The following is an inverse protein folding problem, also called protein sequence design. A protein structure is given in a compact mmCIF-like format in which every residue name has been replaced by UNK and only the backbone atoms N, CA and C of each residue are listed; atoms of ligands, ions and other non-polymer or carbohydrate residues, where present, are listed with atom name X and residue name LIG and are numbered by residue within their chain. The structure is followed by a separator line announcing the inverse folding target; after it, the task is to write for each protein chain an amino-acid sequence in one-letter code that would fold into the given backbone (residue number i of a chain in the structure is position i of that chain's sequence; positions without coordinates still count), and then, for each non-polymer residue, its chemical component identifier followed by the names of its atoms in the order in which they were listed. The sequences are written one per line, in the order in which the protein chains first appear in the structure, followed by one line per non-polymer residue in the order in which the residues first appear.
data_IF_231407400393
#
_entry.id   IF_231407400393
#
_cell.length_a   1.000
_cell.length_b   1.000
_cell.length_c   1.000
_cell.angle_alpha   90.00
_cell.angle_beta   90.00
_cell.angle_gamma   90.00
#
_symmetry.space_group_name_H-M   'P 1'
#
loop_
_entity.id
_entity.type
_entity.pdbx_description
1 polymer ?
#
# COMPACT_ATOMS: atom_id res chain seq x y z
N UNK A 1 6.55 -8.04 26.14
CA UNK A 1 6.05 -7.16 25.99
C UNK A 1 6.27 -7.41 24.37
N UNK A 2 4.64 -7.81 24.28
CA UNK A 2 3.73 -8.73 23.01
C UNK A 2 3.74 -8.04 22.06
N UNK A 3 4.57 -8.39 20.89
CA UNK A 3 4.18 -7.63 19.60
C UNK A 3 3.01 -8.49 19.12
N UNK A 4 1.73 -7.90 18.96
CA UNK A 4 0.66 -8.32 18.95
C UNK A 4 0.45 -7.76 17.04
N UNK A 5 1.24 -8.08 15.98
CA UNK A 5 1.07 -7.57 14.99
C UNK A 5 0.59 -8.87 14.33
N UNK A 6 -0.76 -9.11 14.07
CA UNK A 6 -1.87 -9.91 13.01
C UNK A 6 -3.27 -9.04 12.68
N UNK A 7 -2.93 -8.03 12.20
CA UNK A 7 -4.41 -7.60 11.82
C UNK A 7 -4.38 -8.42 10.51
N UNK A 8 -5.79 -9.48 10.84
CA UNK A 8 -6.35 -9.86 9.90
C UNK A 8 -6.95 -8.64 8.62
N UNK A 9 -6.58 -8.93 7.76
CA UNK A 9 -7.19 -8.25 6.87
C UNK A 9 -8.61 -8.87 6.83
N UNK A 10 -9.87 -7.23 6.72
CA UNK A 10 -10.58 -7.26 7.01
C UNK A 10 -11.54 -8.47 5.85
N UNK A 11 -12.19 -9.37 5.89
CA UNK A 11 -13.02 -9.59 5.04
C UNK A 11 -13.24 -8.79 3.63
N UNK A 12 -13.13 -8.87 2.70
CA UNK A 12 -13.48 -7.91 1.91
C UNK A 12 -15.00 -8.25 1.22
N UNK A 13 -15.88 -7.45 2.00
CA UNK A 13 -17.38 -7.68 0.98
C UNK A 13 -17.46 -7.42 -0.28
N UNK A 14 -18.21 -8.53 -0.69
CA UNK A 14 -18.22 -7.86 -2.24
C UNK A 14 -19.25 -7.18 -2.78
N UNK A 15 -20.15 -6.18 -1.41
CA UNK A 15 -21.21 -5.41 -1.45
C UNK A 15 -20.57 -3.93 -2.20
N UNK A 16 -20.42 -3.67 -3.43
CA UNK A 16 -19.71 -2.37 -3.88
C UNK A 16 -21.46 -0.94 -3.41
N UNK A 17 -20.51 -0.45 -2.03
CA UNK A 17 -20.95 0.62 -2.02
C UNK A 17 -21.00 1.86 -2.79
N UNK A 18 -21.68 3.06 -3.14
CA UNK A 18 -21.59 3.97 -4.27
C UNK A 18 -21.29 5.30 -3.15
N UNK A 19 -20.42 6.12 -3.45
CA UNK A 19 -19.90 7.01 -3.24
C UNK A 19 -20.11 8.53 -4.06
N UNK A 20 -20.55 9.41 -3.36
CA UNK A 20 -20.51 10.65 -4.51
C UNK A 20 -19.03 11.37 -4.09
N UNK A 21 -18.31 11.88 -5.04
CA UNK A 21 -17.61 12.46 -5.12
C UNK A 21 -17.50 13.66 -6.01
N UNK A 22 -16.74 14.52 -5.70
CA UNK A 22 -16.94 16.22 -6.91
C UNK A 22 -15.48 15.86 -7.77
N UNK A 23 -15.87 15.86 -9.27
CA UNK A 23 -14.63 15.91 -9.65
C UNK A 23 -14.69 16.65 -10.69
N UNK A 24 -13.87 17.49 -11.08
CA UNK A 24 -13.38 18.40 -12.24
C UNK A 24 -14.29 18.50 -13.60
N UNK A 25 -15.21 18.78 -13.92
CA UNK A 25 -15.99 18.66 -15.40
C UNK A 25 -15.07 18.58 -16.32
N UNK A 26 -14.42 19.17 -17.01
CA UNK A 26 -13.24 18.93 -17.85
C UNK A 26 -12.83 17.65 -17.88
N UNK A 27 -12.14 17.15 -16.77
CA UNK A 27 -11.40 15.82 -16.82
C UNK A 27 -12.49 14.74 -16.70
N UNK A 28 -13.73 14.70 -16.29
CA UNK A 28 -15.03 13.99 -16.46
C UNK A 28 -15.40 13.98 -18.27
N UNK A 29 -15.09 14.95 -18.90
CA UNK A 29 -15.28 15.50 -20.11
C UNK A 29 -14.27 14.63 -20.86
N UNK A 30 -12.94 15.02 -20.48
CA UNK A 30 -11.80 14.41 -21.17
C UNK A 30 -11.60 13.05 -21.09
N UNK A 31 -12.27 12.46 -19.65
CA UNK A 31 -11.92 10.86 -19.55
C UNK A 31 -13.27 10.13 -20.73
N UNK A 32 -14.55 10.80 -20.76
CA UNK A 32 -15.16 10.14 -21.86
C UNK A 32 -14.49 10.00 -23.52
N UNK A 33 -14.32 11.49 -23.66
CA UNK A 33 -14.02 11.36 -25.09
C UNK A 33 -12.82 10.43 -25.35
N UNK A 34 -11.47 9.56 -24.73
CA UNK A 34 -10.79 9.05 -24.46
C UNK A 34 -11.14 7.15 -23.98
N UNK A 35 -12.97 6.92 -23.90
CA UNK A 35 -13.48 6.51 -23.72
C UNK A 35 -12.92 5.38 -21.93
N UNK A 36 -12.70 5.95 -21.22
CA UNK A 36 -12.01 5.54 -20.24
C UNK A 36 -13.17 5.46 -18.88
N UNK A 37 -13.20 3.84 -18.46
CA UNK A 37 -14.42 3.79 -17.17
C UNK A 37 -14.03 4.53 -15.78
N UNK A 38 -14.58 5.34 -15.63
CA UNK A 38 -14.63 6.54 -14.38
C UNK A 38 -14.82 5.32 -13.41
N UNK A 39 -15.44 4.15 -13.60
CA UNK A 39 -16.06 3.46 -11.90
C UNK A 39 -14.50 2.78 -11.65
N UNK A 40 -13.81 2.32 -12.60
CA UNK A 40 -13.09 1.70 -12.76
C UNK A 40 -11.57 2.21 -12.13
N UNK A 41 -11.27 3.49 -13.14
CA UNK A 41 -10.23 4.81 -12.68
C UNK A 41 -10.17 5.00 -11.61
N UNK A 42 -11.88 5.24 -10.52
CA UNK A 42 -12.09 5.80 -9.21
C UNK A 42 -11.13 4.78 -8.76
N UNK A 43 -11.73 3.25 -8.64
CA UNK A 43 -11.61 2.44 -7.84
C UNK A 43 -10.21 2.13 -7.96
N UNK A 44 -9.18 2.20 -9.06
CA UNK A 44 -7.76 1.80 -9.15
C UNK A 44 -6.94 2.91 -8.37
N UNK A 45 -7.36 4.78 -8.38
CA UNK A 45 -7.28 5.48 -8.03
C UNK A 45 -6.76 5.20 -6.23
N UNK A 46 -7.99 4.92 -5.75
CA UNK A 46 -8.55 4.77 -4.42
C UNK A 46 -7.62 3.87 -3.94
N UNK A 47 -7.43 2.41 -4.71
CA UNK A 47 -6.59 1.28 -4.46
C UNK A 47 -5.09 1.69 -3.75
N UNK A 48 -4.28 2.27 -4.64
CA UNK A 48 -3.62 2.85 -4.84
C UNK A 48 -2.82 3.69 -3.56
N UNK A 49 -3.54 5.26 -2.96
CA UNK A 49 -4.31 5.79 -2.10
C UNK A 49 -3.95 5.07 -1.03
N UNK A 50 -4.66 4.57 -0.65
CA UNK A 50 -4.89 3.14 0.20
C UNK A 50 -3.48 2.60 0.53
N UNK A 51 -3.07 1.69 -0.44
CA UNK A 51 -1.80 1.22 -0.81
C UNK A 51 -0.52 1.82 0.01
N UNK A 52 -0.17 3.24 -0.46
CA UNK A 52 0.62 4.37 -0.25
C UNK A 52 0.43 4.73 1.09
N UNK A 53 -0.42 5.22 2.12
CA UNK A 53 -1.30 5.58 3.29
C UNK A 53 -0.58 4.52 4.16
N UNK A 54 -1.21 3.01 3.67
CA UNK A 54 -0.76 1.69 4.81
C UNK A 54 1.01 1.52 4.42
N UNK A 55 1.45 1.75 3.46
CA UNK A 55 2.68 1.54 3.61
C UNK A 55 3.64 2.69 4.27
N UNK A 56 3.11 3.94 4.24
CA UNK A 56 3.59 5.09 5.03
C UNK A 56 3.69 4.57 6.09
N UNK A 57 1.99 4.16 6.84
CA UNK A 57 2.06 4.33 8.58
C UNK A 57 2.57 2.79 8.76
N UNK A 58 3.13 1.92 7.95
CA UNK A 58 3.83 0.51 8.47
C UNK A 58 5.10 0.73 8.49
N UNK A 59 5.73 1.86 7.78
CA UNK A 59 7.24 2.60 8.05
C UNK A 59 7.29 3.09 8.86
N UNK A 60 6.46 3.99 9.51
CA UNK A 60 6.77 4.74 10.92
C UNK A 60 6.61 3.92 11.88
N UNK A 61 5.43 3.04 11.81
CA UNK A 61 5.67 1.67 13.05
C UNK A 61 6.29 0.92 13.02
N UNK A 62 7.42 0.79 12.03
CA UNK A 62 8.19 -0.21 12.28
C UNK A 62 9.41 0.40 11.95
N UNK A 63 10.04 1.54 12.04
CA UNK A 63 11.58 2.36 11.89
C UNK A 63 12.06 1.96 13.12
N UNK A 64 12.00 2.00 14.04
CA UNK A 64 12.63 1.02 15.25
C UNK A 64 13.34 -0.35 14.96
N UNK A 65 12.43 -0.90 14.60
CA UNK A 65 13.21 -2.76 14.35
C UNK A 65 13.55 -2.77 13.05
N UNK A 66 13.24 -2.03 11.71
CA UNK A 66 14.13 -1.64 10.83
C UNK A 66 15.52 -1.33 10.85
N UNK A 67 15.81 -0.31 11.90
CA UNK A 67 16.74 0.35 12.11
C UNK A 67 17.38 -0.63 13.05
N UNK A 68 17.34 -1.25 14.36
CA UNK A 68 17.80 -2.25 14.91
C UNK A 68 18.46 -3.45 13.97
N UNK A 69 17.66 -3.83 12.98
CA UNK A 69 17.83 -5.16 11.99
C UNK A 69 18.77 -4.96 11.61
N UNK A 70 18.77 -3.33 10.67
CA UNK A 70 20.04 -2.97 9.65
C UNK A 70 21.24 -2.82 10.29
N UNK A 71 21.26 -2.51 11.86
CA UNK A 71 22.43 -1.86 12.26
C UNK A 71 22.85 -3.52 12.83
N UNK A 72 22.47 -4.27 13.22
CA UNK A 72 22.06 -6.02 13.53
C UNK A 72 23.23 -6.50 12.00
N UNK A 73 22.26 -6.15 10.58
CA UNK A 73 23.26 -6.54 9.77
C UNK A 73 24.65 -6.00 9.16
N UNK A 74 24.46 -4.70 9.32
CA UNK A 74 26.22 -4.10 9.39
C UNK A 74 27.09 -4.50 10.32
N UNK A 75 27.19 -4.97 11.42
CA UNK A 75 27.67 -5.45 12.71
C UNK A 75 28.13 -6.94 12.14
N UNK A 76 27.35 -7.96 11.88
CA UNK A 76 27.26 -9.78 11.03
C UNK A 76 27.41 -9.52 9.95
N UNK A 77 27.32 -8.90 9.10
CA UNK A 77 26.85 -9.57 7.56
C UNK A 77 25.93 -10.11 7.46
N UNK A 78 25.16 -10.33 5.54
CA UNK A 78 24.43 -10.97 5.99
C UNK A 78 24.49 -11.77 5.94
N UNK A 79 23.17 -12.95 7.05
CA UNK A 79 23.03 -14.23 7.52
C UNK A 79 23.33 -15.40 6.28
N UNK A 80 22.83 -14.82 5.28
CA UNK A 80 22.31 -15.93 4.06
C UNK A 80 23.23 -15.41 3.02
N UNK A 81 24.46 -14.95 2.59
CA UNK A 81 25.31 -14.39 1.68
C UNK A 81 25.91 -15.34 1.36
N UNK A 82 26.50 -16.51 2.43
CA UNK A 82 27.05 -18.15 1.88
C UNK A 82 26.05 -18.78 1.44
N UNK A 83 25.04 -18.72 1.18
CA UNK A 83 24.19 -19.41 0.29
C UNK A 83 23.51 -18.74 -1.11
N UNK A 84 23.91 -17.55 -1.58
CA UNK A 84 23.84 -16.86 -2.62
C UNK A 84 24.32 -17.84 -3.66
N UNK A 85 23.65 -18.05 -4.58
CA UNK A 85 23.97 -18.56 -5.61
C UNK A 85 24.18 -17.52 -7.22
N UNK A 86 25.17 -17.33 -7.71
CA UNK A 86 25.30 -16.92 -8.74
C UNK A 86 24.56 -17.20 -10.15
#
# INVERSE_FOLDING_TARGET
MTAQFLQASPRRSTRRKAVNATVSPEAVAEARELGINLSEAFQNGLDQAIKQARAERWLAENREAIESSNAWVEKHGLPLAKYRLF
#
